data_IF_508375345985
#
_entry.id   IF_508375345985
#
_cell.length_a   1.000
_cell.length_b   1.000
_cell.length_c   1.000
_cell.angle_alpha   90.00
_cell.angle_beta   90.00
_cell.angle_gamma   90.00
#
_symmetry.space_group_name_H-M   'P 1'
#
loop_
_entity.id
_entity.type
_entity.pdbx_description
1 polymer ?
#
# COMPACT_ATOMS: atom_id res chain seq x y z
N UNK A 1 -21.54 -73.95 -3.53
CA UNK A 1 -20.88 -73.09 -3.23
C UNK A 1 -21.07 -71.89 -3.45
N UNK A 2 -21.14 -70.98 -2.71
CA UNK A 2 -22.39 -69.31 -2.92
C UNK A 2 -21.59 -68.65 -3.37
N UNK A 3 -21.70 -67.94 -4.61
CA UNK A 3 -21.38 -66.21 -5.10
C UNK A 3 -22.26 -65.54 -4.71
N UNK A 4 -22.24 -64.97 -3.97
CA UNK A 4 -22.91 -63.66 -3.28
C UNK A 4 -23.07 -62.44 -4.20
N UNK A 5 -23.68 -61.51 -4.65
CA UNK A 5 -23.77 -60.62 -5.57
C UNK A 5 -24.06 -59.13 -4.25
N UNK A 6 -22.95 -59.01 -3.72
CA UNK A 6 -23.15 -57.68 -2.74
C UNK A 6 -21.97 -57.19 -2.98
N UNK A 7 -21.54 -55.86 -4.09
CA UNK A 7 -20.87 -54.82 -3.72
C UNK A 7 -20.49 -53.48 -4.13
N UNK A 8 -20.80 -53.71 -5.76
CA UNK A 8 -20.85 -52.69 -6.38
C UNK A 8 -22.04 -51.29 -6.26
N UNK A 9 -23.16 -51.52 -5.65
CA UNK A 9 -23.81 -50.29 -5.42
C UNK A 9 -22.87 -49.63 -4.02
N UNK A 10 -22.60 -49.86 -2.88
CA UNK A 10 -21.80 -49.16 -1.83
C UNK A 10 -20.66 -48.54 -2.36
N UNK A 11 -19.90 -49.21 -3.24
CA UNK A 11 -18.47 -48.66 -4.15
C UNK A 11 -18.79 -47.49 -4.76
N UNK A 12 -20.05 -47.45 -5.25
CA UNK A 12 -20.47 -46.18 -6.60
C UNK A 12 -21.17 -45.27 -5.47
N UNK A 13 -21.95 -45.86 -4.34
CA UNK A 13 -22.45 -44.55 -3.31
C UNK A 13 -21.11 -43.27 -2.40
N UNK A 14 -20.11 -44.44 -2.18
CA UNK A 14 -18.85 -43.99 -1.58
C UNK A 14 -18.40 -43.22 -2.56
N UNK A 15 -17.89 -43.49 -3.81
CA UNK A 15 -17.53 -42.56 -5.00
C UNK A 15 -17.92 -41.22 -5.43
N UNK A 16 -19.44 -41.83 -5.24
CA UNK A 16 -20.57 -40.47 -5.75
C UNK A 16 -19.97 -39.16 -4.18
N UNK A 17 -20.21 -39.99 -3.07
CA UNK A 17 -20.15 -39.23 -1.57
C UNK A 17 -18.18 -38.28 -1.65
N UNK A 18 -17.40 -39.06 -2.30
CA UNK A 18 -15.90 -38.67 -2.79
C UNK A 18 -16.12 -37.29 -3.38
N UNK A 19 -16.80 -37.57 -4.89
CA UNK A 19 -16.61 -36.63 -5.78
C UNK A 19 -17.44 -35.79 -5.21
N UNK A 20 -18.58 -35.79 -4.42
CA UNK A 20 -19.43 -34.40 -4.42
C UNK A 20 -18.85 -33.51 -2.49
N UNK A 21 -17.79 -34.53 -2.00
CA UNK A 21 -16.91 -33.74 -1.59
C UNK A 21 -15.91 -32.62 -2.24
N UNK A 22 -15.25 -33.56 -3.13
CA UNK A 22 -13.94 -32.65 -4.01
C UNK A 22 -14.60 -31.19 -4.69
N UNK A 23 -15.96 -31.72 -5.05
CA UNK A 23 -16.72 -30.25 -5.55
C UNK A 23 -17.38 -29.51 -4.82
N UNK A 24 -17.47 -29.67 -3.71
CA UNK A 24 -18.19 -29.17 -2.76
C UNK A 24 -16.81 -28.13 -2.05
N UNK A 25 -15.83 -28.61 -2.33
CA UNK A 25 -14.57 -28.22 -1.46
C UNK A 25 -13.74 -27.05 -2.36
N UNK A 26 -14.08 -27.65 -3.72
CA UNK A 26 -13.39 -26.95 -5.10
C UNK A 26 -14.93 -25.33 -4.62
N UNK A 27 -16.24 -25.64 -4.55
CA UNK A 27 -16.79 -23.92 -4.69
C UNK A 27 -16.32 -23.21 -3.66
N UNK A 28 -16.01 -23.90 -2.57
CA UNK A 28 -15.37 -23.14 -1.26
C UNK A 28 -14.44 -22.57 -1.52
N UNK A 29 -13.39 -23.02 -2.04
CA UNK A 29 -12.01 -22.39 -2.66
C UNK A 29 -12.15 -21.22 -3.81
N UNK A 30 -13.05 -21.60 -4.85
CA UNK A 30 -13.35 -20.34 -5.73
C UNK A 30 -14.08 -19.35 -5.06
N UNK A 31 -14.89 -19.27 -3.86
CA UNK A 31 -15.59 -18.33 -3.40
C UNK A 31 -14.53 -17.60 -2.84
N UNK A 32 -13.92 -18.05 -1.57
CA UNK A 32 -12.37 -17.94 -1.17
C UNK A 32 -11.80 -16.58 -2.28
N UNK A 33 -11.38 -17.50 -3.28
CA UNK A 33 -10.87 -16.75 -4.02
C UNK A 33 -11.02 -15.48 -4.74
N UNK A 34 -12.30 -15.54 -4.94
CA UNK A 34 -12.95 -14.34 -5.62
C UNK A 34 -13.63 -13.48 -4.74
N UNK A 35 -13.20 -13.56 -3.60
CA UNK A 35 -13.14 -12.19 -2.29
C UNK A 35 -11.49 -11.96 -1.95
N UNK A 36 -10.72 -12.94 -2.31
CA UNK A 36 -9.67 -11.89 -2.26
C UNK A 36 -8.87 -11.39 -3.06
N UNK A 37 -9.24 -12.06 -4.62
CA UNK A 37 -9.22 -11.05 -5.60
C UNK A 37 -9.87 -9.39 -5.86
N UNK A 38 -11.07 -10.10 -5.00
CA UNK A 38 -11.85 -8.39 -4.34
C UNK A 38 -10.98 -7.51 -4.20
N UNK A 39 -10.65 -8.40 -2.51
CA UNK A 39 -10.10 -6.96 -1.99
C UNK A 39 -8.83 -6.72 -2.50
N UNK A 40 -8.19 -7.31 -3.25
CA UNK A 40 -6.70 -7.33 -3.30
C UNK A 40 -6.84 -5.82 -4.70
N UNK A 41 -7.85 -5.90 -5.76
CA UNK A 41 -7.93 -5.53 -6.81
C UNK A 41 -7.44 -3.68 -6.34
N UNK A 42 -8.59 -3.26 -5.19
CA UNK A 42 -8.25 -1.55 -5.25
C UNK A 42 -7.10 -1.33 -4.77
N UNK A 43 -6.42 -1.90 -3.94
CA UNK A 43 -4.91 -2.03 -3.37
C UNK A 43 -4.08 -1.78 -4.69
N UNK A 44 -4.34 -2.86 -5.33
CA UNK A 44 -3.13 -2.89 -6.30
C UNK A 44 -3.65 -1.44 -7.41
N UNK A 45 -4.27 -1.33 -7.67
CA UNK A 45 -4.75 0.05 -8.15
C UNK A 45 -4.17 0.82 -7.65
N UNK A 46 -4.51 1.25 -6.24
CA UNK A 46 -3.35 2.54 -5.81
C UNK A 46 -2.47 2.29 -5.48
N UNK A 47 -1.78 1.52 -5.40
CA UNK A 47 -0.36 1.20 -5.33
C UNK A 47 0.13 1.27 -6.88
N UNK A 48 -0.18 1.30 -8.25
CA UNK A 48 0.14 1.62 -9.33
C UNK A 48 -0.14 2.85 -9.35
N UNK A 49 -1.12 3.27 -9.17
CA UNK A 49 -1.61 4.93 -9.35
C UNK A 49 -0.59 6.05 -8.64
N UNK A 50 0.29 5.46 -7.76
CA UNK A 50 0.56 6.92 -6.70
C UNK A 50 2.27 5.98 -6.57
N UNK A 51 3.03 7.12 -7.04
CA UNK A 51 4.52 6.67 -7.02
C UNK A 51 5.28 6.51 -5.42
N UNK A 52 6.15 5.22 -5.22
CA UNK A 52 6.47 5.32 -4.09
C UNK A 52 7.42 6.08 -3.57
N UNK A 53 7.31 7.01 -2.89
CA UNK A 53 8.52 7.94 -2.15
C UNK A 53 10.06 7.65 -1.98
N UNK A 54 11.13 8.15 -2.80
CA UNK A 54 12.40 7.48 -2.96
C UNK A 54 12.77 8.04 -1.52
N UNK A 55 13.83 7.02 -0.70
CA UNK A 55 14.41 7.27 0.22
C UNK A 55 15.69 6.77 -0.24
N UNK A 56 16.74 8.04 -0.50
CA UNK A 56 17.73 7.57 -0.49
C UNK A 56 18.63 8.32 0.69
N UNK A 57 19.89 7.91 0.69
CA UNK A 57 20.96 9.02 1.46
C UNK A 57 21.64 9.72 0.47
N UNK A 58 21.67 9.51 -0.78
CA UNK A 58 22.52 10.26 -1.52
C UNK A 58 22.26 10.88 -2.63
N UNK A 59 21.79 11.75 -3.08
CA UNK A 59 20.54 12.49 -4.24
C UNK A 59 21.56 12.92 -5.31
N UNK A 60 21.34 12.43 -6.57
CA UNK A 60 22.34 13.38 -8.09
C UNK A 60 21.79 14.93 -8.22
N UNK A 61 22.98 15.68 -8.08
CA UNK A 61 22.74 16.84 -8.74
C UNK A 61 21.51 18.16 -7.37
N UNK A 62 22.42 17.59 -6.19
CA UNK A 62 22.09 18.45 -4.95
C UNK A 62 22.83 19.26 -4.71
N UNK A 63 22.49 21.18 -4.24
CA UNK A 63 23.46 21.91 -3.78
C UNK A 63 23.77 21.23 -2.84
N UNK A 64 25.31 21.47 -2.65
CA UNK A 64 25.97 21.01 -0.94
C UNK A 64 25.69 21.70 0.08
N UNK A 65 25.13 23.14 0.04
CA UNK A 65 24.93 23.85 0.80
C UNK A 65 23.23 23.77 1.01
N UNK A 66 22.81 23.04 0.71
CA UNK A 66 21.26 22.74 0.82
C UNK A 66 20.89 21.64 2.31
N UNK A 67 20.57 22.21 3.01
CA UNK A 67 20.46 21.31 4.05
C UNK A 67 18.84 20.82 4.02
N UNK A 68 18.91 19.35 4.46
CA UNK A 68 17.56 18.45 4.77
C UNK A 68 16.50 19.03 6.04
N UNK A 69 15.80 19.21 5.90
CA UNK A 69 14.72 20.14 7.05
C UNK A 69 14.33 19.57 7.95
N UNK A 70 14.88 17.58 7.81
CA UNK A 70 14.48 16.88 8.80
C UNK A 70 16.25 16.91 9.44
N UNK A 71 16.96 15.79 8.94
CA UNK A 71 18.40 15.21 9.78
C UNK A 71 19.13 16.16 9.55
N UNK A 72 19.10 17.41 8.70
CA UNK A 72 19.95 18.42 9.19
C UNK A 72 21.28 18.38 8.21
N UNK A 73 21.14 17.09 7.65
CA UNK A 73 22.32 16.59 6.51
C UNK A 73 22.55 17.82 5.38
N UNK A 74 23.77 18.52 5.02
CA UNK A 74 23.76 19.35 4.11
C UNK A 74 24.42 18.64 3.02
N UNK A 75 23.61 19.19 2.11
CA UNK A 75 23.93 18.51 0.79
C UNK A 75 24.39 16.88 0.45
N UNK A 76 23.68 15.91 0.85
CA UNK A 76 23.10 14.87 1.13
C UNK A 76 22.24 14.46 -0.14
N UNK A 77 21.01 15.03 0.75
CA UNK A 77 19.00 14.51 -0.04
C UNK A 77 18.73 15.53 0.22
N UNK A 78 17.70 15.24 -0.90
CA UNK A 78 16.40 16.14 -0.88
C UNK A 78 15.63 15.98 0.51
N UNK A 79 14.83 16.94 0.55
CA UNK A 79 13.93 16.89 2.55
C UNK A 79 13.09 15.84 2.16
N UNK A 80 11.72 15.40 0.95
CA UNK A 80 10.90 14.45 0.59
C UNK A 80 12.24 13.44 0.63
N UNK A 81 13.57 12.77 -0.25
CA UNK A 81 13.81 11.53 0.38
C UNK A 81 14.68 11.09 1.26
N UNK A 82 14.57 12.25 2.77
CA UNK A 82 15.41 11.49 3.50
C UNK A 82 14.76 10.17 4.85
N UNK A 83 16.08 9.61 4.55
CA UNK A 83 15.73 7.98 5.19
C UNK A 83 15.85 8.09 6.75
N UNK A 84 16.02 8.90 7.15
CA UNK A 84 16.02 8.70 8.69
C UNK A 84 14.84 9.14 9.37
N UNK A 85 14.28 10.42 8.27
CA UNK A 85 12.22 11.09 8.89
C UNK A 85 11.42 10.42 7.55
N UNK A 86 10.96 9.18 8.24
CA UNK A 86 10.52 8.39 7.20
C UNK A 86 8.63 9.00 7.49
N UNK A 87 8.25 8.97 8.62
CA UNK A 87 6.87 9.37 9.04
C UNK A 87 6.59 10.97 9.11
N UNK A 88 5.49 11.16 7.87
CA UNK A 88 5.11 12.27 7.62
C UNK A 88 4.43 13.20 8.94
N UNK A 89 3.78 12.52 10.10
CA UNK A 89 3.10 13.16 11.13
C UNK A 89 4.66 13.57 11.91
N UNK A 90 5.97 12.64 12.27
CA UNK A 90 7.21 13.62 12.72
C UNK A 90 7.38 14.26 11.90
N UNK A 91 7.57 14.36 10.49
CA UNK A 91 8.02 15.29 9.47
C UNK A 91 7.29 16.73 9.37
N UNK A 92 5.62 16.52 10.08
CA UNK A 92 5.27 17.67 9.78
C UNK A 92 5.13 18.47 11.27
N UNK A 93 5.38 17.50 12.71
CA UNK A 93 5.83 18.39 14.19
C UNK A 93 7.20 18.79 14.06
N UNK A 94 8.30 18.21 12.48
CA UNK A 94 9.78 19.19 12.94
C UNK A 94 9.20 20.34 12.17
N UNK A 95 8.52 20.22 10.70
CA UNK A 95 8.29 21.70 10.51
C UNK A 95 7.67 22.83 11.31
N UNK A 96 6.54 22.26 12.07
CA UNK A 96 5.75 22.91 13.08
C UNK A 96 6.37 23.48 13.77
N UNK A 97 7.23 22.79 14.71
CA UNK A 97 8.21 23.19 16.02
C UNK A 97 9.51 23.85 14.92
N UNK A 98 9.65 23.93 14.21
CA UNK A 98 10.66 24.93 13.78
C UNK A 98 10.25 26.29 13.08
N UNK A 99 9.15 26.24 13.25
CA UNK A 99 8.16 27.75 12.97
C UNK A 99 8.05 28.02 11.10
N UNK A 100 8.22 26.97 10.70
CA UNK A 100 8.39 26.76 9.20
C UNK A 100 6.76 26.32 8.44
N UNK A 101 6.25 27.02 7.36
CA UNK A 101 5.78 27.09 6.91
C UNK A 101 4.60 25.26 6.24
N UNK A 102 4.39 24.59 6.41
CA UNK A 102 3.80 23.40 6.28
C UNK A 102 4.01 23.33 4.68
N UNK A 103 3.73 24.50 3.91
CA UNK A 103 3.33 24.40 2.32
C UNK A 103 4.95 24.42 1.69
N UNK A 104 5.85 24.92 1.96
CA UNK A 104 6.70 25.11 1.47
C UNK A 104 7.92 24.72 2.01
N UNK A 105 7.74 24.57 3.53
CA UNK A 105 9.36 23.99 4.62
C UNK A 105 9.87 25.32 4.93
N UNK A 106 9.46 26.49 4.50
CA UNK A 106 10.34 27.58 4.69
C UNK A 106 9.63 28.43 5.62
N UNK A 107 10.42 29.87 5.87
CA UNK A 107 9.84 31.06 6.89
C UNK A 107 9.44 31.86 5.96
N UNK A 108 8.06 31.64 5.74
CA UNK A 108 7.45 32.68 4.85
C UNK A 108 7.35 34.29 5.48
N UNK A 109 7.53 34.29 6.78
CA UNK A 109 7.20 35.63 7.06
C UNK A 109 8.33 36.56 6.91
N UNK A 110 9.56 35.70 6.93
CA UNK A 110 10.74 36.72 5.58
C UNK A 110 10.33 37.62 4.85
N UNK A 111 9.72 36.70 3.88
CA UNK A 111 9.00 37.05 2.41
C UNK A 111 7.93 38.10 2.60
N UNK A 112 6.75 37.61 3.41
CA UNK A 112 5.90 38.41 3.48
C UNK A 112 4.57 37.85 2.40
N UNK A 113 5.23 36.45 2.09
CA UNK A 113 4.12 35.26 1.46
C UNK A 113 4.80 34.30 1.21
N UNK A 114 3.81 32.88 1.05
CA UNK A 114 4.17 31.79 0.49
C UNK A 114 3.84 31.21 -0.91
N UNK A 115 5.13 31.15 -1.64
CA UNK A 115 4.93 30.73 -3.03
C UNK A 115 4.20 29.44 -3.37
N UNK A 116 4.14 28.88 -2.59
CA UNK A 116 3.22 27.28 -2.73
C UNK A 116 2.35 26.96 -1.94
N UNK A 117 1.35 28.60 -2.11
CA UNK A 117 -0.11 28.43 -1.29
C UNK A 117 -0.80 27.96 -2.33
N UNK A 118 -1.25 27.99 -3.32
CA UNK A 118 -1.65 27.36 -4.35
C UNK A 118 -1.46 25.44 -5.01
N UNK A 119 0.20 25.18 -4.45
CA UNK A 119 0.62 23.77 -4.52
C UNK A 119 -0.03 22.72 -3.55
N UNK A 120 -0.37 22.20 -5.24
CA UNK A 120 -1.66 20.79 -4.66
C UNK A 120 -0.17 19.64 -3.84
N UNK A 121 -0.25 18.81 -2.89
CA UNK A 121 0.77 17.85 -2.85
C UNK A 121 0.30 16.79 -4.36
N UNK A 122 1.61 16.55 -4.17
CA UNK A 122 1.62 14.93 -5.32
C UNK A 122 0.75 13.98 -5.14
N UNK A 123 1.00 13.57 -3.97
CA UNK A 123 0.31 12.21 -3.40
C UNK A 123 -0.68 12.37 -3.64
N UNK A 124 -1.62 13.44 -2.57
CA UNK A 124 -2.87 13.63 -2.35
C UNK A 124 -3.44 14.02 -3.72
N UNK A 125 -3.08 14.23 -5.20
CA UNK A 125 -3.67 14.82 -6.53
C UNK A 125 -3.89 12.97 -6.45
N UNK A 126 -2.35 12.29 -6.46
CA UNK A 126 -2.47 10.75 -7.24
C UNK A 126 -3.29 9.96 -6.32
N UNK A 127 -3.70 10.43 -5.00
CA UNK A 127 -4.39 9.48 -4.17
C UNK A 127 -6.29 9.49 -5.01
N UNK A 128 -6.69 10.52 -5.50
CA UNK A 128 -7.95 11.01 -5.74
C UNK A 128 -8.31 9.12 -6.63
N UNK A 129 -9.79 9.46 -6.11
CA UNK A 129 -10.35 7.94 -6.77
C UNK A 129 -9.75 6.64 -6.57
N UNK A 130 -8.86 6.49 -5.88
CA UNK A 130 -7.98 5.43 -5.06
C UNK A 130 -7.99 4.99 -3.87
N UNK A 131 -8.59 4.09 -3.34
CA UNK A 131 -8.70 3.39 -1.64
C UNK A 131 -7.74 4.54 -0.85
N UNK A 132 -6.63 5.15 -1.01
CA UNK A 132 -5.40 5.91 -0.53
C UNK A 132 -6.33 7.21 -0.46
N UNK A 133 -7.30 7.79 -1.21
CA UNK A 133 -7.99 8.99 -1.23
C UNK A 133 -8.87 8.93 0.42
N UNK A 134 -9.50 7.62 1.59
CA UNK A 134 -9.58 8.58 2.30
C UNK A 134 -8.21 8.70 3.59
N UNK A 135 -7.46 8.43 3.35
CA UNK A 135 -5.85 8.87 3.91
C UNK A 135 -5.20 10.07 4.13
N UNK A 136 -6.14 11.06 3.24
CA UNK A 136 -5.46 12.12 2.91
C UNK A 136 -5.66 13.15 4.29
N UNK A 137 -4.51 13.46 4.19
CA UNK A 137 -4.17 14.55 6.18
C UNK A 137 -5.74 15.60 5.78
N UNK A 138 -6.23 15.97 6.36
CA UNK A 138 -7.53 16.82 6.46
C UNK A 138 -6.75 18.11 6.79
N UNK A 139 -5.61 18.71 6.37
CA UNK A 139 -5.49 20.20 6.48
C UNK A 139 -5.67 21.36 5.84
N UNK A 140 -5.30 22.44 5.93
CA UNK A 140 -5.07 23.62 4.71
C UNK A 140 -4.34 23.12 3.87
N UNK A 141 -4.02 22.15 3.05
CA UNK A 141 -2.69 21.67 2.31
C UNK A 141 -1.27 21.46 2.77
N UNK A 142 -0.60 21.02 2.32
CA UNK A 142 0.88 20.22 3.30
C UNK A 142 1.90 20.41 1.57
N UNK A 143 3.29 20.47 2.33
CA UNK A 143 4.43 19.82 1.08
C UNK A 143 4.39 18.88 0.69
N UNK A 144 4.61 18.24 -0.12
CA UNK A 144 4.60 16.71 -0.51
C UNK A 144 5.35 15.58 0.51
N UNK A 145 6.85 16.29 0.90
CA UNK A 145 7.63 15.89 1.93
C UNK A 145 6.80 15.23 3.19
N UNK A 146 5.74 16.33 3.62
CA UNK A 146 4.89 15.61 4.91
C UNK A 146 3.85 14.95 4.55
N UNK A 147 3.36 14.58 3.46
CA UNK A 147 2.35 13.63 3.26
C UNK A 147 2.47 12.27 3.59
N UNK A 148 1.18 11.61 4.56
CA UNK A 148 1.19 10.25 4.97
C UNK A 148 0.79 9.07 4.19
N UNK A 149 0.13 9.53 2.84
CA UNK A 149 -0.14 8.63 1.75
C UNK A 149 1.49 7.34 1.75
N UNK A 150 2.65 7.97 1.54
CA UNK A 150 3.73 6.72 1.23
C UNK A 150 3.61 5.79 1.95
N UNK A 151 3.13 6.07 3.48
CA UNK A 151 3.65 5.24 4.75
C UNK A 151 1.92 4.19 4.46
N UNK A 152 0.89 4.97 4.24
CA UNK A 152 -0.44 4.01 4.43
C UNK A 152 -0.28 3.48 2.75
N UNK A 153 1.05 3.60 2.07
CA UNK A 153 1.43 2.65 0.67
C UNK A 153 2.04 1.14 1.22
N UNK A 154 2.37 1.42 2.13
CA UNK A 154 4.21 0.55 2.50
C UNK A 154 3.36 -0.25 3.68
N UNK A 155 2.15 -0.05 4.23
CA UNK A 155 0.48 -0.76 4.89
C UNK A 155 0.00 -1.56 4.14
N UNK A 156 -0.24 -0.74 3.06
CA UNK A 156 -1.30 -1.65 2.20
C UNK A 156 -0.23 -2.54 1.32
N UNK A 157 0.98 -2.57 1.07
CA UNK A 157 1.84 -3.44 0.45
C UNK A 157 1.73 -5.16 1.14
N UNK A 158 2.05 -4.17 2.28
CA UNK A 158 2.32 -5.68 3.81
C UNK A 158 0.91 -6.67 3.47
N UNK A 159 -0.17 -5.68 3.43
CA UNK A 159 -1.46 -6.20 3.21
C UNK A 159 -1.71 -7.08 2.19
N UNK A 160 -1.46 -6.13 0.66
CA UNK A 160 -1.48 -6.84 -0.24
C UNK A 160 -0.63 -8.20 -0.13
N UNK A 161 0.76 -7.98 0.02
CA UNK A 161 1.52 -9.43 0.01
C UNK A 161 0.60 -10.66 0.42
N UNK A 162 0.32 -10.59 1.43
CA UNK A 162 -0.38 -11.57 2.53
C UNK A 162 -1.53 -12.02 1.77
N UNK A 163 -2.88 -11.03 0.97
CA UNK A 163 -3.83 -11.73 0.16
C UNK A 163 -3.13 -12.42 -1.05
N UNK A 164 -1.76 -11.86 -1.67
CA UNK A 164 -1.21 -12.30 -3.05
C UNK A 164 -0.92 -14.34 -2.42
N UNK A 165 -0.47 -14.16 -1.18
CA UNK A 165 -0.15 -15.62 -0.63
C UNK A 165 -1.22 -16.58 -0.36
N UNK A 166 -2.40 -16.14 0.11
CA UNK A 166 -3.93 -16.39 0.05
C UNK A 166 -4.61 -17.04 -1.22
N UNK A 167 -4.13 -16.20 -1.98
CA UNK A 167 -4.95 -16.39 -3.20
C UNK A 167 -3.73 -17.29 -4.31
N UNK A 168 -2.50 -17.30 -4.16
CA UNK A 168 -1.53 -18.49 -4.76
C UNK A 168 -1.83 -19.75 -3.92
N UNK A 169 -2.46 -19.53 -2.59
CA UNK A 169 -2.65 -21.22 -2.04
C UNK A 169 -3.88 -21.81 -2.32
N UNK A 170 -4.84 -20.65 -2.91
CA UNK A 170 -6.09 -21.54 -3.46
C UNK A 170 -5.91 -21.84 -4.72
N UNK A 171 -4.98 -20.67 -5.36
CA UNK A 171 -4.97 -21.72 -6.98
C UNK A 171 -4.09 -23.15 -6.56
N UNK A 172 -2.77 -23.05 -5.84
CA UNK A 172 -2.73 -24.09 -5.86
C UNK A 172 -3.35 -25.78 -5.08
N UNK A 173 -4.42 -25.71 -4.27
CA UNK A 173 -5.14 -26.37 -3.73
C UNK A 173 -6.27 -26.61 -4.88
N UNK A 174 -6.48 -26.01 -5.84
CA UNK A 174 -7.21 -25.94 -6.93
C UNK A 174 -6.71 -26.18 -8.03
N UNK A 175 -6.07 -26.80 -8.01
CA UNK A 175 -4.84 -27.62 -9.31
C UNK A 175 -4.52 -29.18 -9.02
N UNK A 176 -4.66 -29.54 -7.26
CA UNK A 176 -4.34 -30.79 -7.12
C UNK A 176 -5.80 -31.55 -6.77
N UNK A 177 -6.83 -30.78 -7.04
CA UNK A 177 -8.14 -31.17 -6.80
C UNK A 177 -9.16 -31.53 -7.73
#
# INVERSE_FOLDING_TARGET
MNNGPHNIGRDRERDNEVAQGRQQRRAVLLEELARFEERARPIRHGLRAIPERKQEMFSTGICATMECVFCREPGAHYSDSCPDFTDGDQRYQIVKDRKRCPLCMEHCERRGYCAYIDKKCFYCTRARNTIFEQHRPRDNGHHTALCTIPERMKEARVELNRIEQEIQTCKWILQDL
#
